data_IF_892664308030
#
_entry.id   IF_892664308030
#
_cell.length_a   1.000
_cell.length_b   1.000
_cell.length_c   1.000
_cell.angle_alpha   90.00
_cell.angle_beta   90.00
_cell.angle_gamma   90.00
#
_symmetry.space_group_name_H-M   'P 1'
#
loop_
_entity.id
_entity.type
_entity.pdbx_description
1 polymer ?
#
# COMPACT_ATOMS: atom_id res chain seq x y z
N UNK A 1 -16.86 -24.82 -28.11
CA UNK A 1 -18.45 -24.29 -26.72
C UNK A 1 -17.68 -23.13 -26.19
N UNK A 2 -17.92 -21.96 -26.17
CA UNK A 2 -17.25 -21.10 -25.67
C UNK A 2 -18.51 -20.40 -24.85
N UNK A 3 -18.15 -20.20 -23.28
CA UNK A 3 -19.45 -19.59 -22.34
C UNK A 3 -19.86 -18.22 -22.57
N UNK A 4 -21.17 -18.24 -22.93
CA UNK A 4 -20.94 -16.22 -23.58
C UNK A 4 -21.02 -14.88 -22.34
N UNK A 5 -21.24 -15.98 -21.21
CA UNK A 5 -21.71 -14.43 -20.18
C UNK A 5 -20.04 -14.81 -18.83
N UNK A 6 -18.94 -14.57 -18.76
CA UNK A 6 -18.26 -14.02 -18.40
C UNK A 6 -18.30 -12.55 -18.92
N UNK A 7 -18.68 -11.24 -18.01
CA UNK A 7 -18.64 -9.82 -18.04
C UNK A 7 -16.82 -9.63 -18.25
N UNK A 8 -16.33 -9.43 -19.63
CA UNK A 8 -15.12 -8.89 -19.92
C UNK A 8 -15.13 -7.43 -19.37
N UNK A 9 -14.31 -7.46 -17.62
CA UNK A 9 -14.15 -6.29 -17.37
C UNK A 9 -13.46 -5.99 -18.39
N UNK A 10 -14.03 -4.22 -19.04
CA UNK A 10 -13.63 -3.59 -20.03
C UNK A 10 -12.07 -2.95 -19.49
N UNK A 11 -10.90 -4.08 -20.02
CA UNK A 11 -9.98 -3.34 -20.00
C UNK A 11 -9.79 -2.39 -20.84
N UNK A 12 -10.30 -1.30 -20.52
CA UNK A 12 -9.89 0.07 -21.26
C UNK A 12 -8.46 0.13 -20.65
N UNK A 13 -8.18 0.49 -20.96
CA UNK A 13 -6.48 0.90 -20.32
C UNK A 13 -6.55 1.94 -19.77
N UNK A 14 -6.94 1.93 -18.54
CA UNK A 14 -7.48 2.92 -17.36
C UNK A 14 -5.96 3.34 -17.26
N UNK A 15 -5.36 4.66 -16.91
CA UNK A 15 -3.87 4.61 -16.14
C UNK A 15 -4.10 4.16 -15.06
N UNK A 16 -2.68 3.41 -14.86
CA UNK A 16 -2.22 3.04 -13.06
C UNK A 16 -3.18 4.02 -12.47
N UNK A 17 -3.18 3.61 -11.36
CA UNK A 17 -4.07 4.34 -10.07
C UNK A 17 -4.04 3.46 -8.46
N UNK A 18 -3.51 4.08 -7.62
CA UNK A 18 -3.10 4.03 -6.36
C UNK A 18 -3.67 4.68 -5.69
N UNK A 19 -4.56 3.77 -4.37
CA UNK A 19 -5.58 4.48 -3.68
C UNK A 19 -4.97 3.97 -2.38
N UNK A 20 -5.20 4.25 -0.89
CA UNK A 20 -5.48 4.06 0.07
C UNK A 20 -6.66 3.20 0.13
N UNK A 21 -6.89 2.05 -0.08
CA UNK A 21 -8.16 1.12 -0.03
C UNK A 21 -8.46 1.53 1.59
N UNK A 22 -7.73 0.93 2.42
CA UNK A 22 -7.89 0.87 4.17
C UNK A 22 -7.30 1.15 4.91
N UNK A 23 -7.29 1.60 5.54
CA UNK A 23 -6.33 2.21 6.87
C UNK A 23 -7.29 1.28 8.21
N UNK A 24 -6.81 0.46 8.90
CA UNK A 24 -6.88 0.11 10.07
C UNK A 24 -6.20 0.42 11.32
N UNK A 25 -6.89 1.27 12.09
CA UNK A 25 -5.64 1.46 13.52
C UNK A 25 -6.08 1.23 14.31
N UNK A 26 -7.30 0.47 15.07
CA UNK A 26 -7.91 -0.15 16.38
C UNK A 26 -8.60 -1.53 15.76
N UNK A 27 -7.88 -2.49 15.34
CA UNK A 27 -7.83 -4.07 15.26
C UNK A 27 -8.48 -4.86 16.25
N UNK A 28 -9.60 -5.24 15.69
CA UNK A 28 -10.25 -6.33 16.64
C UNK A 28 -9.31 -7.59 17.07
N UNK A 29 -9.46 -8.23 18.17
CA UNK A 29 -9.56 -8.94 18.47
C UNK A 29 -8.37 -9.99 17.75
N UNK A 30 -6.78 -9.96 17.82
CA UNK A 30 -6.39 -11.28 16.80
C UNK A 30 -5.97 -10.76 15.50
N UNK A 31 -6.54 -9.30 15.21
CA UNK A 31 -5.71 -8.26 14.04
C UNK A 31 -4.49 -7.55 14.20
N UNK A 32 -3.77 -6.97 13.25
CA UNK A 32 -2.73 -6.10 13.61
C UNK A 32 -3.46 -4.84 12.87
N UNK A 33 -2.58 -3.50 12.84
CA UNK A 33 -2.55 -2.04 12.66
C UNK A 33 -2.54 -2.59 11.27
N UNK A 34 -2.77 -1.93 9.97
CA UNK A 34 -2.34 -2.06 8.90
C UNK A 34 -2.84 -1.18 7.89
N UNK A 35 -2.11 -0.83 6.54
CA UNK A 35 -2.51 0.04 5.66
C UNK A 35 -2.42 -1.00 4.37
N UNK A 36 -3.75 -0.95 3.77
CA UNK A 36 -3.70 -1.23 2.52
C UNK A 36 -4.15 -0.62 1.37
N UNK A 37 -3.25 -0.41 0.07
CA UNK A 37 -3.15 0.18 -0.69
C UNK A 37 -3.40 -0.63 -1.92
N UNK A 38 -4.46 -0.33 -3.02
CA UNK A 38 -4.97 -1.13 -4.17
C UNK A 38 -4.96 -0.40 -5.34
N UNK A 39 -4.37 -0.92 -6.26
CA UNK A 39 -4.62 -0.17 -7.84
C UNK A 39 -5.75 -0.53 -8.32
N UNK A 40 -6.82 0.62 -8.55
CA UNK A 40 -7.54 0.50 -8.92
C UNK A 40 -7.51 0.54 -10.42
N UNK A 41 -6.46 1.16 -11.21
CA UNK A 41 -5.97 1.36 -12.57
C UNK A 41 -6.08 0.02 -13.25
N UNK A 42 -6.36 0.04 -14.68
CA UNK A 42 -5.60 -1.22 -15.58
C UNK A 42 -4.69 -1.32 -15.69
N UNK A 43 -3.22 -0.50 -15.26
CA UNK A 43 -2.24 -1.12 -16.08
C UNK A 43 -1.31 -0.81 -14.53
N UNK A 44 -0.13 -1.44 -14.48
CA UNK A 44 0.39 -2.09 -13.08
C UNK A 44 1.50 -0.50 -12.96
N UNK A 45 1.04 -0.29 -11.34
CA UNK A 45 1.47 0.66 -11.25
C UNK A 45 2.90 0.54 -10.57
N UNK A 46 3.90 1.78 -10.96
CA UNK A 46 5.29 1.57 -10.38
C UNK A 46 5.08 2.50 -9.09
N UNK A 47 5.52 2.18 -7.66
CA UNK A 47 5.09 3.50 -6.86
C UNK A 47 6.47 3.77 -5.96
N UNK A 48 7.65 3.02 -6.50
CA UNK A 48 9.01 3.55 -6.29
C UNK A 48 9.35 4.67 -6.03
N UNK A 49 10.14 5.19 -4.97
CA UNK A 49 10.15 6.66 -4.44
C UNK A 49 8.88 7.60 -3.90
N UNK A 50 7.84 6.96 -4.19
CA UNK A 50 6.49 7.29 -3.64
C UNK A 50 7.06 7.03 -2.31
N UNK A 51 5.93 7.96 -1.72
CA UNK A 51 6.26 8.05 0.42
C UNK A 51 4.89 7.75 0.60
N UNK A 52 4.69 6.71 1.69
CA UNK A 52 3.54 7.21 2.50
C UNK A 52 3.58 7.65 3.62
N UNK A 53 3.14 8.52 4.30
CA UNK A 53 3.58 9.39 5.36
C UNK A 53 2.19 9.75 6.35
N UNK A 54 2.07 9.87 6.87
CA UNK A 54 1.08 10.04 8.20
C UNK A 54 0.52 11.49 7.94
N UNK A 55 -0.43 11.94 8.19
CA UNK A 55 -1.13 13.39 8.34
C UNK A 55 -0.85 14.38 9.32
N UNK A 56 -0.30 13.80 10.32
CA UNK A 56 -0.14 14.65 11.67
C UNK A 56 1.32 15.18 11.33
N UNK A 57 1.61 15.60 10.65
CA UNK A 57 3.05 16.13 10.02
C UNK A 57 3.15 17.43 11.47
N UNK A 58 2.78 17.35 12.38
CA UNK A 58 3.11 18.48 13.37
C UNK A 58 4.19 18.00 14.08
N UNK A 59 4.52 16.64 14.62
CA UNK A 59 5.43 16.05 14.95
C UNK A 59 6.11 14.42 14.52
N UNK A 60 5.85 14.36 13.10
CA UNK A 60 6.39 13.20 12.52
C UNK A 60 7.72 14.05 11.64
N UNK A 61 9.01 13.50 12.25
CA UNK A 61 10.22 13.99 11.56
C UNK A 61 10.09 13.32 10.29
N UNK A 62 10.66 13.86 9.06
CA UNK A 62 11.08 13.07 7.60
C UNK A 62 11.52 11.83 8.10
N UNK A 63 12.18 11.82 8.56
CA UNK A 63 12.74 10.18 9.26
C UNK A 63 11.67 9.22 8.94
N UNK A 64 10.68 9.24 9.49
CA UNK A 64 9.90 8.82 9.80
C UNK A 64 8.41 8.25 8.61
N UNK A 65 8.99 8.13 7.25
CA UNK A 65 7.62 8.16 6.50
C UNK A 65 8.33 6.75 5.48
N UNK A 66 7.58 6.01 5.64
CA UNK A 66 7.86 4.66 4.18
C UNK A 66 8.04 5.06 3.22
N UNK A 67 9.26 4.82 2.50
CA UNK A 67 9.60 5.29 1.13
C UNK A 67 9.95 3.98 0.36
N UNK A 68 9.06 3.64 -0.61
CA UNK A 68 9.19 2.44 -1.45
C UNK A 68 9.86 2.29 -1.99
N UNK A 69 11.08 1.16 -2.29
CA UNK A 69 11.69 0.59 -2.97
C UNK A 69 13.02 1.37 -2.39
N UNK A 70 12.78 2.40 -1.49
CA UNK A 70 14.38 2.26 -0.63
C UNK A 70 14.21 2.09 0.85
N UNK A 71 15.41 1.14 0.96
CA UNK A 71 15.18 0.21 2.22
C UNK A 71 14.63 0.15 3.43
N UNK A 72 14.23 -0.49 3.96
CA UNK A 72 14.49 -0.72 5.68
C UNK A 72 14.32 -2.23 5.74
N UNK A 73 13.78 -2.63 4.48
CA UNK A 73 13.83 -3.99 4.53
C UNK A 73 13.56 -4.29 3.38
N UNK A 74 14.44 -4.07 1.99
CA UNK A 74 13.94 -4.53 0.59
C UNK A 74 15.24 -4.22 0.15
N UNK A 75 16.68 -4.74 -0.47
CA UNK A 75 17.16 -4.05 -1.38
C UNK A 75 16.50 -2.86 -2.22
N UNK A 76 17.57 -1.73 -2.69
CA UNK A 76 16.77 -0.99 -3.32
C UNK A 76 16.02 -1.72 -4.75
N UNK A 77 14.98 -1.35 -5.75
CA UNK A 77 14.43 -2.10 -6.10
C UNK A 77 12.55 -1.70 -6.61
N UNK A 78 12.65 -1.87 -7.84
CA UNK A 78 11.48 -1.38 -7.84
C UNK A 78 9.76 -2.16 -7.80
N UNK A 79 9.38 -1.57 -6.69
CA UNK A 79 8.41 -1.47 -5.79
C UNK A 79 6.69 -1.60 -6.77
N UNK A 80 6.25 -2.58 -6.96
CA UNK A 80 4.46 -2.24 -8.36
C UNK A 80 3.46 -2.91 -7.56
N UNK A 81 2.79 -2.52 -8.33
CA UNK A 81 1.18 -3.05 -7.58
C UNK A 81 0.68 -3.38 -9.44
N UNK A 82 -0.35 -4.44 -9.37
CA UNK A 82 -0.64 -4.97 -10.22
C UNK A 82 -2.01 -4.20 -10.71
N UNK A 83 -2.48 -3.94 -11.70
CA UNK A 83 -4.14 -3.84 -11.85
C UNK A 83 -5.06 -5.20 -10.77
N UNK A 84 -5.60 -4.21 -10.10
CA UNK A 84 -6.93 -4.95 -9.08
C UNK A 84 -6.31 -5.27 -7.93
N UNK A 85 -5.22 -5.43 -7.61
CA UNK A 85 -4.23 -5.76 -6.70
C UNK A 85 -4.17 -4.91 -5.29
N UNK A 86 -4.09 -5.35 -4.52
CA UNK A 86 -3.47 -4.71 -2.89
C UNK A 86 -2.36 -5.51 -2.28
N UNK A 87 -1.64 -4.53 -1.86
CA UNK A 87 -0.35 -4.73 -0.49
C UNK A 87 -0.97 -3.76 0.35
N UNK A 88 -0.57 -4.97 0.95
CA UNK A 88 -0.77 -4.60 2.35
C UNK A 88 0.56 -4.29 3.71
N UNK A 89 0.37 -3.21 4.26
CA UNK A 89 1.15 -2.80 4.59
C UNK A 89 0.77 -2.86 6.67
N UNK A 90 2.19 -3.32 6.95
CA UNK A 90 2.55 -3.84 8.75
C UNK A 90 2.76 -2.47 9.07
N UNK A 91 2.94 -2.20 10.21
CA UNK A 91 4.03 -1.29 11.17
C UNK A 91 5.41 -2.21 11.17
N UNK A 92 6.36 -1.57 11.21
CA UNK A 92 7.66 -1.86 11.69
C UNK A 92 7.13 -2.29 13.10
N UNK A 93 7.81 -3.96 13.70
CA UNK A 93 8.10 -4.07 15.37
C UNK A 93 9.79 -5.20 14.59
N UNK A 94 9.86 -5.17 16.44
CA UNK A 94 11.16 -6.14 16.05
C UNK A 94 10.58 -7.60 15.27
N UNK A 95 9.94 -7.83 15.42
CA UNK A 95 9.45 -9.31 14.29
C UNK A 95 9.12 -9.22 13.45
N UNK A 96 8.83 -7.78 12.76
CA UNK A 96 8.54 -7.36 11.27
C UNK A 96 9.39 -6.32 11.17
N UNK A 97 10.56 -6.56 10.85
CA UNK A 97 11.56 -5.78 10.56
C UNK A 97 10.54 -4.47 9.53
N UNK A 98 10.31 -4.68 8.40
CA UNK A 98 9.82 -4.70 7.08
C UNK A 98 8.42 -3.78 7.20
N UNK A 99 8.12 -2.84 7.50
CA UNK A 99 7.00 -2.16 7.64
C UNK A 99 7.11 -0.58 7.77
N UNK A 100 5.94 -0.12 8.41
CA UNK A 100 5.87 1.27 8.16
C UNK A 100 6.44 1.76 9.40
N UNK A 101 7.39 2.69 9.70
CA UNK A 101 7.85 3.22 10.96
C UNK A 101 7.10 4.37 11.54
N UNK A 102 6.20 4.89 11.02
CA UNK A 102 5.26 5.48 12.15
C UNK A 102 3.90 4.81 13.21
N UNK A 103 3.57 5.56 13.57
CA UNK A 103 2.69 5.25 14.61
C UNK A 103 1.07 5.73 13.62
N UNK A 104 -0.31 4.98 13.87
CA UNK A 104 -1.30 5.28 12.81
C UNK A 104 -1.83 5.97 13.87
N UNK A 105 -2.58 7.64 14.09
CA UNK A 105 -3.18 7.78 14.89
C UNK A 105 -4.23 8.56 14.46
N UNK A 106 -5.26 8.52 15.32
CA UNK A 106 -6.58 9.19 14.37
C UNK A 106 -7.17 9.71 16.06
N UNK A 107 -7.18 11.32 15.76
CA UNK A 107 -7.29 12.57 16.81
C UNK A 107 -8.93 12.56 16.31
#
# INVERSE_FOLDING_TARGET
>A
MADPDLPQLCQGKTPARVIIDRVVAFPSDGQTVKVVLRNVGGQTANITGFRLTDSDTRNVEAAQNLVFGRDVCNTYGNTTIEPGRAMELVPRTNSTPCGFPFGISFR
#
